data_IF_428083539995
#
_entry.id   IF_428083539995
#
_cell.length_a   1.000
_cell.length_b   1.000
_cell.length_c   1.000
_cell.angle_alpha   90.00
_cell.angle_beta   90.00
_cell.angle_gamma   90.00
#
_symmetry.space_group_name_H-M   'P 1'
#
loop_
_entity.id
_entity.type
_entity.pdbx_description
1 polymer ?
#
# COMPACT_ATOMS: atom_id res chain seq x y z
N UNK A 1 50.52 -59.57 44.09
CA UNK A 1 49.23 -58.85 43.70
C UNK A 1 49.27 -58.22 42.20
N UNK A 2 47.85 -58.24 41.77
CA UNK A 2 47.30 -57.39 40.72
C UNK A 2 47.80 -56.03 40.68
N UNK A 3 48.03 -55.45 39.28
CA UNK A 3 47.89 -53.90 38.80
C UNK A 3 47.63 -54.15 37.58
N UNK A 4 46.35 -53.79 37.06
CA UNK A 4 45.87 -53.84 35.88
C UNK A 4 46.11 -52.26 35.33
N UNK A 5 47.25 -51.78 34.66
CA UNK A 5 47.08 -50.40 34.25
C UNK A 5 46.02 -50.45 33.20
N UNK A 6 45.04 -49.69 33.05
CA UNK A 6 43.96 -49.58 32.17
C UNK A 6 44.76 -48.32 31.02
N UNK A 7 44.77 -48.94 29.84
CA UNK A 7 45.15 -48.22 28.58
C UNK A 7 43.78 -46.43 28.55
N UNK A 8 44.21 -45.90 29.10
CA UNK A 8 43.72 -44.70 28.57
C UNK A 8 43.46 -44.14 27.00
N UNK A 9 42.48 -44.52 26.28
CA UNK A 9 42.09 -43.80 24.89
C UNK A 9 42.38 -42.41 24.91
N UNK A 10 43.20 -41.83 24.47
CA UNK A 10 43.29 -40.73 24.35
C UNK A 10 43.35 -40.16 23.05
N UNK A 11 42.26 -39.71 22.90
CA UNK A 11 41.00 -39.01 21.51
C UNK A 11 41.11 -37.31 21.77
N UNK A 12 42.34 -36.64 22.42
CA UNK A 12 42.05 -35.13 22.38
C UNK A 12 42.85 -35.30 21.27
N UNK A 13 42.27 -34.56 19.97
CA UNK A 13 43.07 -34.17 18.34
C UNK A 13 43.50 -33.14 19.27
N UNK A 14 45.36 -32.90 19.00
CA UNK A 14 45.97 -32.33 18.84
C UNK A 14 45.34 -30.48 18.10
N UNK A 15 46.01 -29.75 19.65
CA UNK A 15 45.42 -28.06 19.20
C UNK A 15 45.83 -27.90 17.83
N UNK A 16 45.51 -27.86 16.54
CA UNK A 16 45.77 -27.02 15.21
C UNK A 16 45.92 -25.88 15.25
N UNK A 17 45.36 -24.99 16.31
CA UNK A 17 45.48 -23.30 15.98
C UNK A 17 46.39 -22.56 15.62
N UNK A 18 47.76 -23.91 15.61
CA UNK A 18 49.00 -23.33 15.20
C UNK A 18 48.55 -23.62 13.56
N UNK A 19 48.17 -24.67 13.03
CA UNK A 19 48.51 -24.65 11.95
C UNK A 19 47.50 -23.98 10.44
N UNK A 20 48.23 -22.36 10.58
CA UNK A 20 47.76 -21.36 9.80
C UNK A 20 48.64 -21.59 8.46
N UNK A 21 48.40 -21.41 7.21
CA UNK A 21 48.46 -21.17 6.04
C UNK A 21 49.04 -19.94 6.06
N UNK A 22 50.47 -19.86 6.07
CA UNK A 22 51.69 -18.75 5.89
C UNK A 22 51.73 -18.05 4.95
N UNK A 23 51.51 -18.55 3.71
CA UNK A 23 51.02 -17.77 2.44
C UNK A 23 49.24 -16.95 2.10
N UNK A 24 48.87 -17.52 3.29
CA UNK A 24 47.16 -16.90 3.09
C UNK A 24 47.67 -15.46 4.32
N UNK A 25 48.69 -14.87 3.72
CA UNK A 25 48.90 -13.12 4.19
C UNK A 25 48.04 -12.63 2.97
N UNK A 26 47.34 -11.08 3.54
CA UNK A 26 46.92 -10.11 2.27
C UNK A 26 48.13 -9.71 1.92
N UNK A 27 48.33 -9.70 0.96
CA UNK A 27 49.46 -9.06 -0.18
C UNK A 27 49.27 -7.67 0.01
N UNK A 28 49.86 -6.97 1.16
CA UNK A 28 50.15 -5.46 1.36
C UNK A 28 50.13 -4.76 0.20
N UNK A 29 50.70 -5.29 -0.85
CA UNK A 29 50.77 -4.97 -2.26
C UNK A 29 49.52 -4.34 -3.11
N UNK A 30 48.77 -5.00 -3.21
CA UNK A 30 47.71 -4.86 -4.37
C UNK A 30 46.61 -3.95 -3.70
N UNK A 31 46.56 -3.86 -2.42
CA UNK A 31 45.24 -2.29 -2.44
C UNK A 31 45.57 -1.53 -1.48
N UNK A 32 45.68 -0.40 -2.18
CA UNK A 32 46.22 0.73 -1.29
C UNK A 32 44.95 1.25 0.14
N UNK A 33 44.99 0.69 0.79
CA UNK A 33 44.07 0.68 1.96
C UNK A 33 43.76 2.18 2.22
N UNK A 34 45.06 2.90 2.70
CA UNK A 34 45.25 4.39 2.92
C UNK A 34 44.97 5.11 1.85
N UNK A 35 44.61 5.04 0.84
CA UNK A 35 43.40 5.71 -0.36
C UNK A 35 42.72 5.57 -0.31
N UNK A 36 42.10 4.67 0.00
CA UNK A 36 40.21 4.17 0.06
C UNK A 36 40.11 4.62 1.39
N UNK A 37 40.99 4.91 2.63
CA UNK A 37 40.07 4.96 3.64
C UNK A 37 40.42 7.12 3.79
N UNK A 38 40.84 7.54 2.88
CA UNK A 38 40.95 8.93 2.69
C UNK A 38 39.58 9.22 1.93
N UNK A 39 39.28 8.52 0.50
CA UNK A 39 38.07 8.52 -0.40
C UNK A 39 37.39 8.59 0.69
N UNK A 40 36.95 7.28 1.60
CA UNK A 40 35.76 7.27 1.88
C UNK A 40 35.33 8.34 3.09
N UNK A 41 36.41 8.57 3.95
CA UNK A 41 36.14 10.51 4.73
C UNK A 41 36.20 11.48 3.82
N UNK A 42 36.79 11.58 2.54
CA UNK A 42 36.17 13.03 1.95
C UNK A 42 35.00 12.95 1.11
N UNK A 43 34.56 11.40 1.04
CA UNK A 43 33.16 11.08 0.65
C UNK A 43 32.47 11.63 1.54
N UNK A 44 32.49 11.29 3.09
CA UNK A 44 31.43 11.43 3.90
C UNK A 44 31.58 13.41 4.41
N UNK A 45 33.17 13.73 4.60
CA UNK A 45 33.18 15.16 4.58
C UNK A 45 32.24 15.67 3.43
N UNK A 46 32.30 15.72 2.65
CA UNK A 46 31.34 16.57 1.19
C UNK A 46 30.00 15.91 1.23
N UNK A 47 29.55 14.54 1.65
CA UNK A 47 27.81 14.58 1.92
C UNK A 47 27.99 15.46 3.26
N UNK A 48 28.33 15.70 4.25
CA UNK A 48 27.75 16.78 5.84
C UNK A 48 28.00 18.08 5.32
N UNK A 49 28.98 18.32 4.19
CA UNK A 49 29.18 19.76 3.66
C UNK A 49 27.33 20.01 2.66
N UNK A 50 27.22 19.15 2.28
CA UNK A 50 26.11 19.15 1.42
C UNK A 50 24.75 19.37 1.88
N UNK A 51 24.57 18.33 3.03
CA UNK A 51 23.78 18.20 3.81
C UNK A 51 23.40 20.15 5.00
N UNK A 52 24.79 20.63 5.42
CA UNK A 52 24.51 21.83 5.77
C UNK A 52 24.34 23.22 5.02
N UNK A 53 24.55 22.76 3.42
CA UNK A 53 24.23 23.70 2.58
C UNK A 53 23.05 23.70 2.04
N UNK A 54 22.29 22.69 2.00
CA UNK A 54 20.86 22.62 1.96
C UNK A 54 20.51 23.05 3.04
N UNK A 55 20.57 22.34 4.73
CA UNK A 55 19.78 23.14 5.49
C UNK A 55 19.68 24.59 5.64
N UNK A 56 21.26 25.10 5.40
CA UNK A 56 21.15 26.58 5.79
C UNK A 56 20.66 27.28 4.77
N UNK A 57 20.25 27.00 3.13
CA UNK A 57 19.68 27.24 2.40
C UNK A 57 18.12 27.33 2.51
N UNK A 58 17.38 26.31 2.75
CA UNK A 58 16.13 26.20 3.22
C UNK A 58 15.82 27.04 4.88
N UNK A 59 16.76 27.15 5.74
CA UNK A 59 16.84 28.23 6.96
C UNK A 59 16.75 29.51 6.24
N UNK A 60 17.20 29.83 5.14
CA UNK A 60 17.89 30.94 4.74
C UNK A 60 16.02 31.58 3.67
N UNK A 61 16.15 30.77 3.26
CA UNK A 61 14.46 30.58 2.23
C UNK A 61 13.66 31.09 3.44
N UNK A 62 13.15 30.10 4.18
CA UNK A 62 12.25 30.45 5.16
C UNK A 62 11.81 31.42 5.83
N UNK A 63 13.32 32.37 6.46
CA UNK A 63 13.24 33.43 6.78
C UNK A 63 13.42 34.53 5.65
N UNK A 64 12.97 34.29 4.36
CA UNK A 64 12.38 34.82 3.13
C UNK A 64 10.79 34.88 2.95
N UNK A 65 10.12 33.41 3.36
CA UNK A 65 9.23 33.17 3.14
C UNK A 65 8.24 33.60 3.70
N UNK A 66 7.72 34.60 3.26
CA UNK A 66 6.29 35.24 4.13
C UNK A 66 5.29 34.66 3.31
N UNK A 67 4.45 33.91 3.86
CA UNK A 67 3.25 33.22 4.03
C UNK A 67 2.25 34.44 2.70
N UNK A 68 1.52 34.16 1.49
CA UNK A 68 1.22 34.65 0.42
C UNK A 68 -0.20 34.71 1.55
N UNK A 69 -1.07 36.21 1.80
CA UNK A 69 -2.38 36.52 2.18
C UNK A 69 -3.12 35.45 1.25
N UNK A 70 -3.87 34.61 1.93
CA UNK A 70 -4.85 33.85 1.10
C UNK A 70 -5.78 34.25 -0.25
N UNK A 71 -5.02 33.89 -0.81
CA UNK A 71 -5.65 34.52 -2.60
C UNK A 71 -6.81 34.86 -2.34
N UNK A 72 -7.39 35.38 -2.71
CA UNK A 72 -8.73 36.00 -3.24
C UNK A 72 -9.61 35.34 -4.15
N UNK A 73 -9.20 34.19 -4.54
CA UNK A 73 -9.76 33.16 -5.44
C UNK A 73 -9.41 31.76 -4.86
N UNK A 74 -9.27 31.95 -3.89
CA UNK A 74 -9.21 30.42 -2.60
C UNK A 74 -10.54 31.01 -1.86
N UNK A 75 -11.52 30.55 -2.61
CA UNK A 75 -13.39 30.78 -2.38
C UNK A 75 -13.07 29.68 -1.32
N UNK A 76 -14.33 30.34 -0.08
CA UNK A 76 -14.47 29.35 1.14
C UNK A 76 -15.16 27.85 0.92
N UNK A 77 -14.80 26.87 1.59
CA UNK A 77 -15.90 25.74 1.27
C UNK A 77 -17.03 25.42 0.72
N UNK A 78 -17.92 26.68 0.83
CA UNK A 78 -18.90 26.97 0.37
C UNK A 78 -19.09 27.32 -1.19
N UNK A 79 -18.10 27.74 -1.46
CA UNK A 79 -18.37 29.04 -2.50
C UNK A 79 -17.78 27.95 -3.83
N UNK A 80 -16.89 27.07 -3.46
CA UNK A 80 -16.78 25.84 -4.44
C UNK A 80 -17.81 25.07 -5.11
N UNK A 81 -18.62 24.82 -4.23
CA UNK A 81 -19.96 24.09 -4.79
C UNK A 81 -20.67 25.01 -5.55
N UNK A 82 -20.86 23.84 -6.42
CA UNK A 82 -22.06 24.35 -7.72
C UNK A 82 -23.43 24.94 -7.28
N UNK A 83 -23.94 25.72 -7.81
CA UNK A 83 -25.38 26.01 -6.48
C UNK A 83 -25.92 24.80 -7.01
N UNK A 84 -27.01 25.10 -5.70
CA UNK A 84 -27.74 23.47 -5.75
C UNK A 84 -28.83 23.72 -6.79
N UNK A 85 -29.09 22.27 -7.47
CA UNK A 85 -29.82 21.36 -6.81
C UNK A 85 -28.24 20.49 -7.10
N UNK A 86 -27.90 19.64 -5.88
CA UNK A 86 -26.64 19.19 -6.21
C UNK A 86 -27.11 17.94 -6.71
N UNK A 87 -26.61 17.43 -7.74
CA UNK A 87 -26.59 16.12 -8.54
C UNK A 87 -26.07 14.96 -7.12
N UNK A 88 -26.67 13.88 -6.80
CA UNK A 88 -26.01 12.41 -5.82
C UNK A 88 -25.98 13.25 -4.27
N UNK A 89 -27.45 13.00 -3.92
CA UNK A 89 -27.73 12.62 -2.04
C UNK A 89 -26.66 11.56 -1.83
N UNK A 90 -25.41 10.94 -2.33
CA UNK A 90 -25.56 9.34 -1.98
C UNK A 90 -24.32 9.74 -0.56
N UNK A 91 -24.92 8.88 0.44
CA UNK A 91 -24.63 8.96 1.85
C UNK A 91 -22.60 8.16 1.79
N UNK A 92 -21.72 8.90 1.44
CA UNK A 92 -20.42 8.81 1.13
C UNK A 92 -19.67 9.81 0.70
N UNK A 93 -20.18 10.53 -0.03
CA UNK A 93 -19.57 12.17 -0.99
C UNK A 93 -20.10 13.08 -0.02
N UNK A 94 -20.61 12.91 0.99
CA UNK A 94 -20.82 14.55 1.76
C UNK A 94 -19.95 14.65 2.72
N UNK A 95 -18.66 14.00 2.94
CA UNK A 95 -17.24 13.96 3.44
C UNK A 95 -16.69 15.94 3.28
N UNK A 96 -17.22 16.39 4.29
CA UNK A 96 -16.98 18.16 4.32
C UNK A 96 -15.40 18.12 4.01
N UNK A 97 -15.43 18.78 2.96
CA UNK A 97 -13.82 19.62 2.80
C UNK A 97 -12.89 20.08 3.89
N UNK A 98 -13.87 20.61 5.04
CA UNK A 98 -13.30 21.36 6.41
C UNK A 98 -12.59 20.65 7.09
N UNK A 99 -12.61 19.01 7.43
CA UNK A 99 -12.10 18.14 7.80
C UNK A 99 -10.46 17.66 7.65
N UNK A 100 -10.07 17.90 6.56
CA UNK A 100 -8.82 17.84 5.77
C UNK A 100 -7.78 18.76 6.70
N UNK A 101 -8.05 20.37 6.80
CA UNK A 101 -7.80 21.27 6.32
C UNK A 101 -7.44 21.69 8.22
N UNK A 102 -7.59 20.77 9.32
CA UNK A 102 -7.70 21.57 10.67
C UNK A 102 -6.90 20.01 11.46
N UNK A 103 -5.53 20.07 11.57
CA UNK A 103 -4.68 19.74 12.75
C UNK A 103 -4.79 20.86 13.62
N UNK A 104 -5.51 20.42 14.62
CA UNK A 104 -5.40 20.75 16.40
C UNK A 104 -5.86 21.99 16.72
N UNK A 105 -5.87 22.61 17.98
CA UNK A 105 -6.12 21.41 19.29
C UNK A 105 -7.13 21.59 19.92
N UNK A 106 -7.91 20.75 21.11
CA UNK A 106 -8.83 21.35 22.40
C UNK A 106 -9.98 21.26 22.14
N UNK A 107 -10.35 20.03 23.39
CA UNK A 107 -11.67 19.57 23.42
C UNK A 107 -12.63 20.48 24.11
N UNK A 108 -14.26 19.98 24.30
CA UNK A 108 -14.67 19.02 25.33
C UNK A 108 -15.49 18.53 24.90
N UNK A 109 -15.74 17.48 25.51
CA UNK A 109 -16.63 16.58 25.50
C UNK A 109 -18.28 16.75 25.20
N UNK A 110 -18.54 15.47 23.84
CA UNK A 110 -19.88 14.91 23.95
C UNK A 110 -19.53 13.29 24.37
N UNK A 111 -20.47 12.98 25.24
CA UNK A 111 -20.13 11.99 25.94
C UNK A 111 -20.85 10.87 25.21
N UNK A 112 -20.52 9.62 24.77
CA UNK A 112 -20.67 8.56 24.09
C UNK A 112 -20.45 8.62 22.50
N UNK A 113 -19.34 8.27 22.41
CA UNK A 113 -18.74 7.87 20.86
C UNK A 113 -17.62 7.88 20.84
N UNK A 114 -16.73 6.93 22.00
CA UNK A 114 -15.52 6.74 22.39
C UNK A 114 -15.81 5.57 21.33
N UNK A 115 -14.38 6.04 20.57
CA UNK A 115 -14.08 4.90 19.15
C UNK A 115 -13.32 5.75 18.10
N UNK A 116 -12.20 5.64 18.14
CA UNK A 116 -11.13 5.90 16.67
C UNK A 116 -11.81 5.61 15.46
N UNK A 117 -12.20 7.32 15.15
CA UNK A 117 -12.21 7.57 13.63
C UNK A 117 -10.80 6.99 13.00
N UNK A 118 -10.58 6.07 13.20
CA UNK A 118 -9.66 5.32 11.82
C UNK A 118 -10.24 5.15 10.49
N UNK A 119 -9.03 6.06 9.52
CA UNK A 119 -9.79 6.20 8.30
C UNK A 119 -10.73 5.01 7.64
N UNK A 120 -11.58 5.06 7.70
CA UNK A 120 -12.04 3.52 7.09
C UNK A 120 -11.56 3.12 5.85
N UNK A 121 -10.77 1.68 6.79
CA UNK A 121 -10.15 0.75 5.39
C UNK A 121 -10.64 1.11 3.64
N UNK A 122 -9.76 1.52 3.11
CA UNK A 122 -10.10 1.96 1.36
C UNK A 122 -11.02 0.71 0.83
N UNK A 123 -10.73 -0.64 1.68
CA UNK A 123 -11.48 -1.42 0.87
C UNK A 123 -13.16 -1.59 1.40
N UNK A 124 -13.86 -0.45 2.42
CA UNK A 124 -14.88 -0.26 3.07
C UNK A 124 -15.87 0.04 1.95
N UNK A 125 -15.71 0.74 0.75
CA UNK A 125 -16.61 0.96 -0.18
C UNK A 125 -17.09 -0.17 -1.46
N UNK A 126 -15.48 -1.21 -1.32
CA UNK A 126 -16.12 -2.21 -2.45
C UNK A 126 -16.67 -3.42 -1.23
N UNK A 127 -16.84 -3.87 -0.32
CA UNK A 127 -17.31 -4.59 0.81
C UNK A 127 -18.93 -3.71 0.80
N UNK A 128 -19.12 -2.69 0.68
CA UNK A 128 -20.32 -2.32 1.03
C UNK A 128 -21.23 -2.36 -0.35
N UNK A 129 -20.42 -2.08 -1.67
CA UNK A 129 -20.99 -2.23 -2.91
C UNK A 129 -21.23 -4.06 -3.51
N UNK A 130 -20.35 -4.63 -3.20
CA UNK A 130 -20.02 -6.29 -2.76
C UNK A 130 -21.63 -6.86 -2.38
N UNK A 131 -21.54 -6.30 -1.13
CA UNK A 131 -23.22 -6.52 -0.05
C UNK A 131 -24.83 -6.64 -0.92
N UNK A 132 -24.38 -5.07 -1.70
CA UNK A 132 -25.51 -4.72 -2.49
C UNK A 132 -25.87 -5.45 -3.39
N UNK A 133 -24.53 -5.78 -4.12
CA UNK A 133 -24.87 -6.79 -5.77
C UNK A 133 -25.03 -8.41 -4.94
N UNK A 134 -24.57 -8.52 -3.84
CA UNK A 134 -24.53 -9.84 -3.20
C UNK A 134 -26.26 -10.14 -3.28
N UNK A 135 -27.17 -8.69 -2.07
CA UNK A 135 -28.53 -8.75 -1.80
C UNK A 135 -29.44 -8.81 -3.22
N UNK A 136 -28.86 -8.54 -4.47
CA UNK A 136 -29.29 -8.26 -5.46
C UNK A 136 -29.49 -9.68 -5.81
N UNK A 137 -28.36 -10.40 -5.92
CA UNK A 137 -28.26 -11.56 -6.50
C UNK A 137 -29.45 -12.80 -5.86
N UNK A 138 -29.77 -12.74 -4.39
CA UNK A 138 -30.46 -13.62 -3.18
C UNK A 138 -31.67 -12.73 -3.29
N UNK A 139 -32.21 -11.63 -3.41
CA UNK A 139 -33.63 -11.10 -3.25
C UNK A 139 -33.31 -10.33 -4.09
N UNK A 140 -33.51 -9.86 -5.33
CA UNK A 140 -33.68 -9.10 -6.29
C UNK A 140 -34.76 -9.25 -6.83
N UNK A 141 -35.42 -8.40 -7.64
CA UNK A 141 -36.43 -8.29 -8.50
C UNK A 141 -36.90 -9.73 -9.18
N UNK A 142 -38.45 -10.02 -9.56
CA UNK A 142 -38.66 -10.92 -10.17
C UNK A 142 -39.46 -10.27 -11.60
N UNK A 143 -39.31 -11.07 -12.98
CA UNK A 143 -39.86 -10.55 -14.09
C UNK A 143 -41.63 -11.11 -13.59
N UNK A 144 -42.64 -10.29 -14.43
CA UNK A 144 -43.63 -10.73 -14.33
C UNK A 144 -43.75 -12.78 -14.62
N UNK A 145 -42.93 -13.26 -15.06
CA UNK A 145 -43.14 -14.46 -15.65
C UNK A 145 -42.67 -15.49 -14.74
N UNK A 146 -41.83 -14.72 -13.10
CA UNK A 146 -41.46 -15.27 -12.17
C UNK A 146 -40.03 -15.70 -11.83
N UNK A 147 -39.21 -15.20 -13.12
CA UNK A 147 -38.23 -14.97 -13.37
C UNK A 147 -36.96 -13.97 -12.60
N UNK A 148 -36.13 -14.55 -11.83
CA UNK A 148 -35.30 -13.64 -10.92
C UNK A 148 -34.66 -12.37 -12.34
N UNK A 149 -33.91 -11.24 -11.66
CA UNK A 149 -33.16 -10.16 -12.50
C UNK A 149 -31.78 -10.66 -11.77
N UNK A 150 -30.88 -10.88 -12.83
CA UNK A 150 -29.57 -11.65 -11.80
C UNK A 150 -29.25 -12.52 -11.53
N UNK A 151 -29.24 -13.55 -11.99
CA UNK A 151 -29.34 -14.87 -11.33
C UNK A 151 -27.38 -14.96 -11.19
N UNK A 152 -26.79 -16.02 -10.20
CA UNK A 152 -25.62 -16.25 -9.73
C UNK A 152 -25.03 -17.34 -11.18
N UNK A 153 -23.85 -16.62 -11.74
CA UNK A 153 -23.73 -17.23 -13.07
C UNK A 153 -23.53 -18.25 -13.05
N UNK A 154 -22.88 -19.44 -12.34
CA UNK A 154 -23.50 -20.59 -11.93
C UNK A 154 -24.59 -21.36 -12.38
N UNK A 155 -25.41 -21.01 -11.44
CA UNK A 155 -26.72 -21.42 -11.85
C UNK A 155 -27.29 -20.82 -13.68
N UNK A 156 -27.21 -19.70 -13.75
CA UNK A 156 -27.10 -19.53 -15.50
C UNK A 156 -26.72 -20.62 -16.17
N UNK A 157 -25.58 -20.91 -15.86
CA UNK A 157 -24.79 -21.55 -16.89
C UNK A 157 -25.17 -22.96 -16.94
N UNK A 158 -25.66 -23.66 -16.21
CA UNK A 158 -26.96 -24.86 -15.81
C UNK A 158 -28.20 -24.99 -16.09
N UNK A 159 -28.98 -23.42 -15.38
CA UNK A 159 -30.14 -23.64 -16.85
C UNK A 159 -29.84 -23.02 -18.56
N UNK A 160 -28.67 -22.52 -18.70
CA UNK A 160 -28.49 -22.68 -20.22
C UNK A 160 -27.91 -23.98 -20.74
N UNK A 161 -27.29 -25.07 -19.78
CA UNK A 161 -27.19 -25.98 -20.36
C UNK A 161 -28.30 -26.93 -20.30
N UNK A 162 -29.40 -26.54 -19.22
CA UNK A 162 -30.91 -27.43 -19.88
C UNK A 162 -31.35 -27.23 -20.68
N UNK A 163 -31.72 -25.74 -21.11
CA UNK A 163 -32.45 -25.06 -22.10
C UNK A 163 -31.74 -25.40 -23.32
N UNK A 164 -30.43 -25.61 -23.80
CA UNK A 164 -30.22 -25.75 -25.02
C UNK A 164 -28.95 -24.47 -25.26
N UNK A 165 -27.96 -24.08 -26.01
CA UNK A 165 -27.51 -22.42 -26.62
C UNK A 165 -28.92 -22.57 -27.70
N UNK A 166 -29.10 -20.88 -27.61
CA UNK A 166 -29.99 -21.03 -28.68
C UNK A 166 -29.39 -20.47 -29.98
N UNK A 167 -29.77 -21.21 -30.86
CA UNK A 167 -28.79 -21.13 -32.34
C UNK A 167 -29.85 -20.37 -32.92
N UNK A 168 -28.89 -19.08 -33.80
CA UNK A 168 -29.78 -18.40 -34.74
C UNK A 168 -30.05 -19.09 -35.65
N UNK A 169 -31.35 -18.93 -36.58
CA UNK A 169 -31.51 -19.55 -37.70
C UNK A 169 -31.36 -18.89 -38.58
N UNK A 170 -30.18 -19.82 -39.47
CA UNK A 170 -29.67 -19.03 -41.19
C UNK A 170 -30.71 -18.47 -41.81
N UNK A 171 -31.48 -17.84 -42.07
CA UNK A 171 -32.27 -17.83 -43.14
C UNK A 171 -31.18 -17.56 -44.41
N UNK A 172 -31.40 -19.00 -45.06
CA UNK A 172 -30.43 -18.90 -46.44
C UNK A 172 -31.23 -17.63 -47.56
N UNK A 173 -30.72 -16.57 -47.54
CA UNK A 173 -31.29 -15.53 -48.46
C UNK A 173 -30.59 -16.05 -50.15
N UNK A 174 -31.92 -16.83 -50.35
CA UNK A 174 -32.10 -17.41 -51.88
C UNK A 174 -32.06 -16.20 -52.99
N UNK A 175 -31.00 -15.55 -52.89
CA UNK A 175 -31.00 -14.56 -54.12
C UNK A 175 -30.88 -15.20 -55.59
N UNK A 176 -31.91 -15.36 -56.09
CA UNK A 176 -31.86 -15.78 -57.45
C UNK A 176 -31.16 -14.83 -58.07
N UNK A 177 -30.18 -15.26 -59.49
CA UNK A 177 -29.85 -14.85 -60.48
C UNK A 177 -30.93 -14.40 -61.50
#
# INVERSE_FOLDING_TARGET
MNGSKKKEHVTETPDISYIRNVDTAHEARDVQVGGIVKFVVGLFVMTVAVFFFTWGMFRMLEARSQEPPRSPMALSGAERLPPEPRLQAAPGFAETLEKSATLTPAEPESPGATGSKEPKNPLWEIKALRKQWDDVLEHGPMDQNGKRYGMPIEIAKDEILKQGLPVRPQEAGSRKQ
#
